data_IF_116638786475
#
_entry.id   IF_116638786475
#
_cell.length_a   1.000
_cell.length_b   1.000
_cell.length_c   1.000
_cell.angle_alpha   90.00
_cell.angle_beta   90.00
_cell.angle_gamma   90.00
#
_symmetry.space_group_name_H-M   'P 1'
#
loop_
_entity.id
_entity.type
_entity.pdbx_description
1 polymer ?
#
# COMPACT_ATOMS: atom_id res chain seq x y z
N UNK A 1 5.69 -6.23 -28.74
CA UNK A 1 4.62 -6.81 -28.19
C UNK A 1 4.10 -7.03 -26.68
N UNK A 2 4.72 -7.42 -26.22
CA UNK A 2 4.34 -7.68 -24.42
C UNK A 2 4.50 -6.26 -24.06
N UNK A 3 5.46 -5.33 -24.06
CA UNK A 3 4.86 -4.36 -23.10
C UNK A 3 3.78 -3.75 -23.48
N UNK A 4 2.84 -3.17 -24.71
CA UNK A 4 2.10 -3.01 -25.12
C UNK A 4 0.92 -3.91 -24.79
N UNK A 5 0.98 -4.92 -24.29
CA UNK A 5 0.09 -6.06 -23.79
C UNK A 5 -0.33 -5.24 -22.14
N UNK A 6 0.76 -5.55 -21.98
CA UNK A 6 0.95 -5.21 -20.00
C UNK A 6 0.09 -3.80 -20.13
N UNK A 7 0.72 -2.50 -21.06
CA UNK A 7 -0.07 -1.52 -20.83
C UNK A 7 -1.37 -1.62 -20.86
N UNK A 8 -1.88 -2.24 -21.91
CA UNK A 8 -3.56 -2.48 -22.03
C UNK A 8 -4.33 -3.30 -20.70
N UNK A 9 -3.89 -4.26 -20.15
CA UNK A 9 -3.93 -5.19 -19.18
C UNK A 9 -4.13 -4.25 -17.93
N UNK A 10 -3.37 -3.45 -17.98
CA UNK A 10 -3.15 -2.58 -16.73
C UNK A 10 -4.12 -1.59 -16.54
N UNK A 11 -4.13 -0.87 -17.68
CA UNK A 11 -5.41 -0.14 -17.90
C UNK A 11 -6.94 -0.87 -18.25
N UNK A 12 -7.14 -1.89 -18.42
CA UNK A 12 -8.25 -3.25 -17.62
C UNK A 12 -8.44 -2.64 -16.81
N UNK A 13 -7.09 -2.63 -15.78
CA UNK A 13 -7.66 -2.90 -14.31
C UNK A 13 -7.92 -1.97 -13.40
N UNK A 14 -8.49 -0.48 -14.11
CA UNK A 14 -8.42 0.34 -13.69
C UNK A 14 -7.23 1.50 -13.26
N UNK A 15 -5.86 1.18 -13.71
CA UNK A 15 -4.81 2.15 -13.68
C UNK A 15 -4.53 3.00 -14.83
N UNK A 16 -3.77 4.20 -14.36
CA UNK A 16 -3.06 4.67 -15.20
C UNK A 16 -1.38 4.33 -15.24
N UNK A 17 -1.48 4.18 -16.42
CA UNK A 17 -0.28 4.16 -17.25
C UNK A 17 0.77 5.04 -17.55
N UNK A 18 1.70 5.38 -16.67
CA UNK A 18 2.95 6.38 -17.33
C UNK A 18 3.72 5.58 -18.47
N UNK A 19 4.38 5.28 -19.51
CA UNK A 19 4.92 4.46 -20.33
C UNK A 19 6.53 6.04 -20.53
N UNK A 20 7.51 5.43 -19.86
CA UNK A 20 8.94 6.39 -20.32
C UNK A 20 10.20 5.77 -19.63
N UNK A 21 11.41 5.87 -20.13
CA UNK A 21 12.55 5.22 -19.81
C UNK A 21 13.29 6.10 -18.84
N UNK A 22 12.56 7.36 -18.92
CA UNK A 22 12.88 8.39 -18.07
C UNK A 22 12.54 8.74 -16.35
N UNK A 23 11.66 7.91 -16.50
CA UNK A 23 10.78 8.07 -15.19
C UNK A 23 9.29 9.23 -15.62
N UNK A 24 8.21 9.12 -14.63
CA UNK A 24 7.55 10.10 -14.71
C UNK A 24 8.08 11.81 -15.12
N UNK A 25 7.16 12.59 -15.70
CA UNK A 25 8.14 14.05 -15.23
C UNK A 25 8.45 13.90 -13.86
N UNK A 26 9.10 15.82 -14.16
CA UNK A 26 9.19 16.23 -12.35
C UNK A 26 7.99 16.24 -11.92
N UNK A 27 6.95 17.43 -13.14
CA UNK A 27 5.38 17.29 -12.23
C UNK A 27 4.17 16.30 -11.94
N UNK A 28 4.81 15.06 -12.49
CA UNK A 28 3.64 13.73 -12.36
C UNK A 28 3.23 13.42 -10.97
N UNK A 29 2.32 12.87 -10.60
CA UNK A 29 2.59 12.43 -9.28
C UNK A 29 3.58 10.94 -9.32
N UNK A 30 3.90 10.61 -7.89
CA UNK A 30 4.61 9.62 -7.89
C UNK A 30 4.03 8.00 -8.26
N UNK A 31 4.32 7.19 -8.99
CA UNK A 31 3.79 5.80 -9.60
C UNK A 31 3.67 5.28 -8.12
N UNK A 32 2.18 4.48 -8.03
CA UNK A 32 2.01 3.61 -6.83
C UNK A 32 3.12 2.13 -6.97
N UNK A 33 2.99 1.84 -8.20
CA UNK A 33 3.76 0.87 -8.51
C UNK A 33 4.41 0.71 -10.06
N UNK A 34 6.12 0.24 -10.21
CA UNK A 34 6.13 0.01 -11.04
C UNK A 34 6.25 -1.54 -11.89
N UNK A 35 6.49 -1.50 -13.47
CA UNK A 35 6.39 -2.75 -13.96
C UNK A 35 7.77 -2.61 -14.82
N UNK A 36 8.52 -3.46 -14.45
CA UNK A 36 9.33 -3.53 -15.35
C UNK A 36 9.42 -4.59 -16.03
N UNK A 37 9.74 -4.56 -17.64
CA UNK A 37 9.96 -5.73 -18.20
C UNK A 37 11.58 -6.20 -18.68
N UNK A 38 11.85 -7.53 -18.14
CA UNK A 38 13.38 -7.98 -18.39
C UNK A 38 13.34 -7.99 -19.50
N UNK A 39 14.53 -7.40 -20.35
CA UNK A 39 14.98 -7.32 -21.40
C UNK A 39 16.65 -7.24 -21.36
N UNK A 40 17.31 -7.16 -22.30
CA UNK A 40 18.93 -7.09 -22.15
C UNK A 40 18.60 -5.84 -21.51
N UNK A 41 19.98 -5.41 -20.89
CA UNK A 41 19.97 -3.86 -20.09
C UNK A 41 18.69 -3.43 -19.05
N UNK A 42 18.49 -4.07 -18.51
CA UNK A 42 17.01 -4.20 -17.61
C UNK A 42 17.46 -3.25 -16.26
N UNK A 43 16.83 -2.10 -16.02
CA UNK A 43 17.65 -1.48 -14.69
C UNK A 43 17.11 -2.11 -13.53
N UNK A 44 18.06 -2.03 -12.47
CA UNK A 44 17.80 -2.77 -11.57
C UNK A 44 16.40 -2.22 -10.48
N UNK A 45 16.05 -3.21 -9.74
CA UNK A 45 15.13 -2.24 -8.97
C UNK A 45 15.18 -1.02 -8.22
N UNK A 46 16.98 -1.67 -7.74
CA UNK A 46 17.22 0.09 -6.65
C UNK A 46 17.35 1.10 -7.52
N UNK A 47 17.46 1.16 -8.90
CA UNK A 47 17.49 2.14 -9.73
C UNK A 47 16.06 2.43 -9.97
N UNK A 48 15.19 1.89 -10.49
CA UNK A 48 13.60 1.92 -10.76
C UNK A 48 13.57 3.25 -9.61
N UNK A 49 13.96 2.57 -8.38
CA UNK A 49 13.43 2.99 -6.84
C UNK A 49 13.75 4.35 -6.53
N UNK A 50 15.04 4.56 -6.98
CA UNK A 50 16.15 6.23 -6.99
C UNK A 50 15.06 6.71 -8.09
N UNK A 51 14.55 6.17 -8.99
CA UNK A 51 13.99 7.26 -10.40
C UNK A 51 12.60 7.67 -9.99
N UNK A 52 12.11 7.16 -9.23
CA UNK A 52 11.09 7.51 -8.57
C UNK A 52 10.68 8.20 -7.53
N UNK A 53 12.01 8.75 -6.85
CA UNK A 53 12.49 9.15 -5.59
C UNK A 53 11.56 8.70 -4.54
N UNK A 54 11.06 7.41 -4.86
CA UNK A 54 10.21 6.19 -3.39
C UNK A 54 10.87 5.54 -3.44
N UNK A 55 11.76 5.36 -2.18
CA UNK A 55 12.66 3.73 -1.89
C UNK A 55 11.77 2.88 -1.81
N UNK A 56 10.38 3.03 -1.67
CA UNK A 56 9.88 1.49 -1.34
C UNK A 56 8.37 1.56 -2.53
N UNK A 57 8.89 1.86 -3.77
CA UNK A 57 8.07 1.93 -4.34
C UNK A 57 8.11 0.27 -4.74
N UNK A 58 6.96 -0.12 -4.88
CA UNK A 58 6.48 -1.97 -5.27
C UNK A 58 7.01 -1.67 -6.83
N UNK A 59 8.09 -2.75 -7.12
CA UNK A 59 8.73 -2.97 -8.39
C UNK A 59 8.47 -4.49 -8.67
N UNK A 60 7.52 -4.45 -9.97
CA UNK A 60 7.25 -6.43 -10.49
C UNK A 60 7.99 -6.27 -11.83
N UNK A 61 8.47 -7.21 -12.13
CA UNK A 61 9.20 -7.89 -12.79
C UNK A 61 8.17 -8.13 -13.92
N UNK A 62 8.39 -8.39 -15.37
CA UNK A 62 7.63 -8.61 -16.51
C UNK A 62 8.45 -9.86 -17.10
N UNK A 63 8.61 -11.24 -16.95
CA UNK A 63 9.53 -11.87 -17.38
C UNK A 63 9.07 -13.21 -17.69
N UNK A 64 10.10 -13.82 -18.98
CA UNK A 64 9.55 -14.94 -19.16
C UNK A 64 9.98 -16.33 -18.00
N UNK A 65 9.36 -17.15 -18.37
CA UNK A 65 8.89 -18.40 -17.17
C UNK A 65 10.71 -18.83 -16.63
N UNK A 66 10.87 -18.80 -17.94
CA UNK A 66 12.79 -19.68 -17.46
C UNK A 66 13.46 -18.58 -17.14
N UNK A 67 13.13 -17.12 -17.22
CA UNK A 67 13.95 -16.54 -16.35
C UNK A 67 13.67 -16.09 -14.76
N UNK A 68 12.24 -16.79 -14.52
CA UNK A 68 11.43 -16.30 -13.06
C UNK A 68 11.90 -17.93 -12.15
N UNK A 69 12.52 -18.83 -12.85
CA UNK A 69 12.52 -20.35 -12.59
C UNK A 69 14.16 -20.54 -12.24
N UNK A 70 14.86 -18.91 -13.31
CA UNK A 70 16.33 -19.45 -13.05
C UNK A 70 17.07 -18.49 -12.04
N UNK A 71 16.35 -17.53 -11.33
CA UNK A 71 16.56 -15.93 -10.95
C UNK A 71 16.12 -16.41 -9.54
N UNK A 72 16.61 -15.52 -8.33
CA UNK A 72 16.04 -15.38 -7.49
C UNK A 72 15.50 -14.03 -7.61
N UNK A 73 14.45 -13.84 -8.17
CA UNK A 73 14.25 -12.24 -8.59
C UNK A 73 13.89 -11.16 -6.99
N UNK A 74 13.96 -12.10 -6.03
CA UNK A 74 13.44 -11.32 -4.61
C UNK A 74 14.74 -11.09 -4.30
N UNK A 75 15.61 -11.54 -4.06
CA UNK A 75 17.17 -11.42 -3.97
C UNK A 75 17.58 -10.00 -5.03
N UNK A 76 16.99 -10.38 -6.11
CA UNK A 76 17.34 -8.98 -6.81
C UNK A 76 16.87 -7.50 -6.45
N UNK A 77 15.79 -7.58 -5.95
CA UNK A 77 15.11 -6.61 -5.22
C UNK A 77 13.66 -6.54 -6.08
N UNK A 78 13.18 -7.44 -6.51
CA UNK A 78 11.53 -7.26 -7.20
C UNK A 78 10.46 -7.79 -6.09
N UNK A 79 9.64 -7.09 -6.12
CA UNK A 79 8.37 -7.40 -5.09
C UNK A 79 7.46 -8.90 -5.29
N UNK A 80 7.75 -8.56 -7.04
CA UNK A 80 6.79 -9.78 -7.67
C UNK A 80 7.42 -9.97 -8.85
N UNK A 81 7.05 -11.02 -9.32
CA UNK A 81 7.47 -11.61 -10.88
C UNK A 81 5.74 -11.69 -11.74
N UNK A 82 5.89 -11.73 -12.93
CA UNK A 82 4.96 -12.06 -13.56
C UNK A 82 4.79 -12.61 -14.82
N UNK A 83 4.66 -13.74 -15.37
CA UNK A 83 5.11 -14.38 -16.43
C UNK A 83 4.69 -13.94 -17.83
N UNK A 84 5.08 -13.18 -18.85
CA UNK A 84 4.88 -12.88 -20.15
C UNK A 84 3.93 -13.66 -20.58
N UNK A 85 3.68 -15.05 -20.40
CA UNK A 85 2.69 -16.01 -21.35
C UNK A 85 1.31 -15.45 -20.33
N UNK A 86 1.31 -15.45 -19.40
CA UNK A 86 0.06 -15.20 -18.20
C UNK A 86 -0.49 -13.90 -17.95
N UNK A 87 0.07 -13.36 -18.84
CA UNK A 87 0.38 -11.46 -18.68
C UNK A 87 -1.65 -11.11 -17.78
N UNK A 88 -2.12 -11.21 -19.12
CA UNK A 88 -3.98 -10.58 -18.85
C UNK A 88 -4.12 -10.83 -16.94
N UNK A 89 -4.42 -11.87 -16.58
CA UNK A 89 -4.73 -12.53 -15.61
C UNK A 89 -4.09 -12.39 -14.39
N UNK A 90 -2.20 -13.09 -14.43
CA UNK A 90 -1.44 -12.73 -13.14
C UNK A 90 -1.37 -11.63 -13.03
N UNK A 91 -1.21 -10.70 -14.05
CA UNK A 91 -0.65 -9.65 -13.82
C UNK A 91 -1.32 -8.23 -12.99
N UNK A 92 -2.67 -8.72 -13.35
CA UNK A 92 -4.36 -8.01 -12.94
C UNK A 92 -4.02 -8.38 -10.98
N UNK A 93 -3.93 -9.45 -11.12
CA UNK A 93 -3.52 -10.46 -9.56
C UNK A 93 -2.65 -9.70 -8.87
N UNK A 94 -1.49 -9.60 -9.41
CA UNK A 94 -0.24 -9.08 -9.04
C UNK A 94 -0.27 -7.81 -8.72
N UNK A 95 -0.90 -6.78 -9.64
CA UNK A 95 -1.25 -5.30 -9.37
C UNK A 95 -2.53 -5.12 -8.46
N UNK A 96 -3.97 -5.75 -8.02
CA UNK A 96 -4.45 -5.74 -7.42
C UNK A 96 -4.27 -5.71 -5.95
N UNK A 97 -3.15 -6.70 -5.63
CA UNK A 97 -2.56 -6.80 -4.24
C UNK A 97 -2.09 -5.67 -3.31
N UNK A 98 -1.73 -4.57 -4.67
CA UNK A 98 -0.81 -3.01 -4.29
C UNK A 98 -1.85 -1.65 -4.38
N UNK A 99 -3.08 -2.34 -4.95
CA UNK A 99 -4.51 -1.01 -5.13
C UNK A 99 -4.67 -0.22 -4.02
N UNK A 100 -4.04 0.62 -3.52
CA UNK A 100 -4.28 1.37 -2.57
C UNK A 100 -5.48 1.67 -2.38
N UNK A 101 -6.99 2.25 -3.85
CA UNK A 101 -8.27 2.02 -3.52
C UNK A 101 -8.79 1.03 -3.01
N UNK A 102 -8.56 -0.23 -3.37
CA UNK A 102 -9.16 -0.78 -2.52
C UNK A 102 -9.38 -1.19 -0.89
N UNK A 103 -7.67 -1.34 -0.74
CA UNK A 103 -7.35 -0.63 0.56
C UNK A 103 -8.32 0.41 1.61
N UNK A 104 -8.72 1.45 0.58
CA UNK A 104 -9.33 2.62 1.53
C UNK A 104 -10.64 1.97 1.46
N UNK A 105 -11.12 1.70 0.18
CA UNK A 105 -12.67 1.44 0.19
C UNK A 105 -12.73 0.22 1.50
N UNK A 106 -11.93 -0.24 1.47
CA UNK A 106 -12.03 -1.56 2.87
C UNK A 106 -12.27 -0.94 3.82
N UNK A 107 -11.32 0.36 4.21
CA UNK A 107 -11.53 0.99 5.57
C UNK A 107 -12.75 1.55 5.68
N UNK A 108 -13.08 2.52 4.58
CA UNK A 108 -14.30 3.11 4.38
C UNK A 108 -15.18 1.95 4.93
N UNK A 109 -15.61 0.44 4.62
CA UNK A 109 -16.40 0.12 5.23
C UNK A 109 -16.18 -0.31 6.51
N UNK A 110 -15.05 -0.54 6.88
CA UNK A 110 -15.51 -0.65 7.95
C UNK A 110 -15.58 0.10 8.98
N UNK A 111 -15.22 1.46 9.08
CA UNK A 111 -15.62 2.92 9.44
C UNK A 111 -17.35 2.41 9.77
N UNK A 112 -17.95 2.49 8.10
CA UNK A 112 -19.46 2.48 8.81
C UNK A 112 -20.22 1.06 9.61
N UNK A 113 -19.22 0.40 9.48
CA UNK A 113 -19.66 -1.16 10.58
C UNK A 113 -19.08 -1.12 12.28
N UNK A 114 -17.88 -0.30 12.21
CA UNK A 114 -17.62 0.33 13.65
C UNK A 114 -17.59 0.78 14.33
N UNK A 115 -17.76 1.89 13.56
CA UNK A 115 -17.11 3.50 13.76
C UNK A 115 -15.98 4.18 13.31
N UNK A 116 -15.97 5.77 12.77
CA UNK A 116 -14.95 6.13 12.56
C UNK A 116 -14.14 6.12 13.10
N UNK A 117 -13.89 6.26 14.78
CA UNK A 117 -13.34 6.38 15.69
C UNK A 117 -12.25 5.08 15.91
N UNK A 118 -13.10 3.90 15.97
CA UNK A 118 -12.64 3.01 16.38
C UNK A 118 -11.53 1.99 15.13
N UNK A 119 -11.90 2.80 13.98
CA UNK A 119 -11.23 2.21 13.01
C UNK A 119 -10.15 2.97 13.22
N UNK A 120 -9.94 4.20 13.38
CA UNK A 120 -8.85 5.10 12.75
C UNK A 120 -7.62 4.72 14.09
N UNK A 121 -8.24 4.43 15.57
CA UNK A 121 -7.38 3.75 16.55
C UNK A 121 -6.92 3.09 16.10
N UNK A 122 -7.52 1.81 15.37
CA UNK A 122 -6.60 0.53 14.70
C UNK A 122 -5.64 0.63 14.11
N UNK A 123 -6.15 1.70 12.70
CA UNK A 123 -4.86 2.20 12.13
C UNK A 123 -3.86 2.45 12.34
N UNK A 124 -4.26 3.75 13.62
CA UNK A 124 -2.98 4.01 14.01
C UNK A 124 -1.93 3.67 14.66
N UNK A 125 -2.59 2.67 15.74
CA UNK A 125 -2.00 1.20 16.23
C UNK A 125 -1.03 0.62 15.08
N UNK A 126 -1.71 0.11 14.31
CA UNK A 126 -1.28 -0.93 12.93
C UNK A 126 -0.17 -0.25 11.97
N UNK A 127 0.21 1.28 11.83
CA UNK A 127 0.54 2.44 11.55
C UNK A 127 1.89 2.50 12.33
N UNK A 128 2.03 2.36 13.44
CA UNK A 128 3.15 2.33 14.82
C UNK A 128 3.48 0.82 14.57
N UNK A 129 2.84 -0.30 14.84
CA UNK A 129 3.17 -1.46 14.61
C UNK A 129 4.12 -1.69 13.42
N UNK A 130 3.69 -1.40 12.21
CA UNK A 130 4.27 -0.89 11.03
C UNK A 130 5.91 -0.52 11.05
N UNK A 131 5.66 1.21 11.44
CA UNK A 131 6.96 1.41 11.85
C UNK A 131 8.24 0.67 12.65
N UNK A 132 7.44 0.04 13.71
CA UNK A 132 8.61 -0.73 14.34
C UNK A 132 8.75 -1.82 13.28
N UNK A 133 8.17 -2.37 12.99
CA UNK A 133 8.85 -4.03 12.07
C UNK A 133 9.61 -3.54 10.71
N UNK A 134 9.49 -2.47 10.56
CA UNK A 134 9.84 -1.72 9.23
C UNK A 134 11.46 -1.40 9.63
N UNK A 135 11.58 -1.01 10.97
CA UNK A 135 13.07 -0.55 11.70
C UNK A 135 14.02 -1.54 12.27
N UNK A 136 13.14 -2.70 12.63
CA UNK A 136 13.65 -3.82 13.38
C UNK A 136 14.48 -4.31 12.27
N UNK A 137 16.23 -4.70 13.26
CA UNK A 137 16.87 -5.44 12.41
C UNK A 137 16.99 -7.12 13.11
N UNK A 138 16.37 -7.24 14.25
CA UNK A 138 16.50 -8.79 15.14
C UNK A 138 16.11 -9.68 14.47
N UNK A 139 15.91 -10.48 13.74
CA UNK A 139 15.14 -11.33 12.80
C UNK A 139 14.41 -12.23 13.90
N UNK A 140 14.40 -12.56 15.27
CA UNK A 140 13.86 -13.14 15.95
C UNK A 140 12.35 -12.08 16.29
N UNK A 141 13.01 -11.00 16.73
CA UNK A 141 11.57 -9.98 16.94
C UNK A 141 11.03 -10.16 15.91
N UNK A 142 11.60 -9.85 14.78
CA UNK A 142 10.59 -9.42 13.46
C UNK A 142 9.77 -10.49 13.45
N UNK A 143 10.48 -12.12 13.33
CA UNK A 143 9.62 -13.12 13.15
C UNK A 143 8.36 -13.44 14.26
N UNK A 144 8.56 -12.47 15.56
CA UNK A 144 7.63 -12.57 16.43
C UNK A 144 6.35 -11.42 16.11
N UNK A 145 6.55 -10.67 15.43
CA UNK A 145 5.54 -9.71 14.90
C UNK A 145 5.10 -9.97 13.22
N UNK A 146 5.39 -11.01 13.14
CA UNK A 146 5.14 -11.04 11.51
C UNK A 146 3.63 -11.80 11.74
N UNK A 147 3.33 -13.07 12.32
CA UNK A 147 1.84 -13.31 12.31
C UNK A 147 1.04 -12.45 12.85
N UNK A 148 1.50 -11.52 13.31
CA UNK A 148 0.26 -10.54 14.14
C UNK A 148 0.33 -8.82 12.80
N UNK A 149 1.07 -8.98 12.48
CA UNK A 149 1.13 -7.73 11.12
C UNK A 149 0.36 -8.27 10.05
N UNK A 150 0.42 -9.73 9.60
CA UNK A 150 -0.37 -10.55 8.68
C UNK A 150 -1.47 -10.34 8.77
N UNK A 151 -2.21 -10.84 10.33
CA UNK A 151 -3.41 -10.99 10.84
C UNK A 151 -3.77 -9.87 10.45
N UNK A 152 -3.36 -8.86 11.40
CA UNK A 152 -4.00 -7.08 10.93
C UNK A 152 -4.30 -6.46 9.86
N UNK A 153 -3.14 -6.95 9.03
CA UNK A 153 -3.11 -6.28 7.24
C UNK A 153 -4.18 -6.66 6.54
N UNK A 154 -4.43 -7.97 6.58
CA UNK A 154 -5.28 -9.11 6.25
C UNK A 154 -7.25 -8.30 6.42
N UNK A 155 -7.57 -7.75 7.78
CA UNK A 155 -8.21 -7.51 8.34
C UNK A 155 -8.93 -5.81 7.58
N UNK A 156 -7.57 -5.29 7.31
CA UNK A 156 -7.40 -3.85 6.67
C UNK A 156 -7.34 -3.69 5.47
N UNK A 157 -7.94 -4.66 4.55
CA UNK A 157 -7.55 -4.80 3.27
C UNK A 157 -5.99 -4.55 2.42
N UNK A 158 -5.04 -4.95 3.35
CA UNK A 158 -3.80 -4.60 2.69
C UNK A 158 -3.08 -6.27 2.63
N UNK A 159 -3.76 -6.68 1.25
CA UNK A 159 -3.44 -8.26 0.62
C UNK A 159 -2.17 -8.25 0.48
N UNK A 160 -1.13 -7.64 -0.41
CA UNK A 160 0.65 -7.69 -0.31
C UNK A 160 1.15 -7.98 0.81
N UNK A 161 0.67 -6.69 1.55
CA UNK A 161 1.60 -6.69 3.28
C UNK A 161 1.03 -8.13 3.88
N UNK A 162 0.12 -8.92 4.08
CA UNK A 162 -0.41 -9.77 4.94
C UNK A 162 0.34 -10.95 4.33
N UNK A 163 -0.09 -11.26 3.11
CA UNK A 163 1.06 -12.47 2.13
C UNK A 163 2.38 -12.22 2.52
N UNK A 164 3.07 -11.31 2.48
CA UNK A 164 4.59 -11.23 2.52
C UNK A 164 5.08 -11.56 3.95
N UNK A 165 3.88 -11.15 5.03
CA UNK A 165 4.17 -11.07 6.87
C UNK A 165 3.71 -12.49 6.74
N UNK A 166 3.00 -13.12 6.31
CA UNK A 166 2.51 -14.46 6.68
C UNK A 166 3.67 -15.26 6.22
N UNK A 167 4.45 -15.04 4.77
CA UNK A 167 5.04 -16.20 4.33
C UNK A 167 6.94 -16.19 5.09
N UNK A 168 6.82 -15.20 5.52
CA UNK A 168 7.84 -14.81 6.35
C UNK A 168 8.02 -15.26 7.90
N UNK A 169 6.22 -15.25 8.41
CA UNK A 169 6.24 -16.22 9.66
C UNK A 169 6.56 -17.46 9.48
N UNK A 170 5.78 -17.91 8.07
CA UNK A 170 6.50 -19.76 7.90
C UNK A 170 7.66 -20.22 7.65
N UNK A 171 8.91 -19.03 7.97
CA UNK A 171 10.15 -19.45 7.42
C UNK A 171 10.84 -18.88 6.52
N UNK A 172 10.27 -18.25 5.58
CA UNK A 172 10.88 -17.46 4.13
C UNK A 172 11.62 -16.26 4.92
N UNK A 173 12.68 -16.08 5.45
CA UNK A 173 13.28 -15.15 5.90
C UNK A 173 14.16 -14.37 5.08
N UNK A 174 14.18 -14.65 3.75
CA UNK A 174 14.54 -14.09 2.26
C UNK A 174 13.87 -12.79 1.97
N UNK A 175 12.39 -12.98 2.84
CA UNK A 175 11.35 -11.85 2.49
C UNK A 175 11.33 -10.91 3.25
N UNK A 176 12.57 -10.39 3.70
CA UNK A 176 12.50 -9.85 5.24
C UNK A 176 12.59 -8.23 4.09
N UNK A 177 13.41 -8.03 3.22
CA UNK A 177 13.46 -6.71 2.86
C UNK A 177 12.08 -6.29 1.68
N UNK A 178 11.64 -7.04 1.20
CA UNK A 178 10.04 -6.99 0.42
C UNK A 178 8.90 -6.71 1.58
N UNK A 179 8.97 -7.71 2.93
CA UNK A 179 7.48 -6.98 3.83
C UNK A 179 8.33 -5.95 4.48
N UNK A 180 9.39 -5.24 4.31
CA UNK A 180 9.52 -4.00 4.88
C UNK A 180 9.36 -2.87 3.72
N UNK A 181 9.44 -3.19 2.51
CA UNK A 181 9.19 -2.22 1.72
C UNK A 181 7.42 -2.32 1.57
N UNK A 182 7.01 -3.54 1.19
CA UNK A 182 5.50 -3.48 1.88
C UNK A 182 5.22 -2.67 3.16
N UNK A 183 5.65 -2.55 4.30
CA UNK A 183 5.35 -2.27 5.37
C UNK A 183 5.26 -0.73 5.07
N UNK A 184 6.78 -0.19 4.65
CA UNK A 184 6.49 1.27 3.97
C UNK A 184 5.57 1.90 3.38
N UNK A 185 5.01 1.15 1.96
CA UNK A 185 4.35 1.16 1.57
C UNK A 185 2.89 1.88 1.88
N UNK A 186 2.95 0.53 2.85
CA UNK A 186 1.27 0.86 3.64
C UNK A 186 1.38 2.00 4.95
N UNK A 187 2.25 1.56 5.43
CA UNK A 187 2.38 3.33 6.31
C UNK A 187 1.94 4.51 5.28
N UNK A 188 2.65 4.56 3.92
CA UNK A 188 2.26 5.65 3.25
C UNK A 188 0.60 5.82 2.50
N UNK A 189 -0.23 4.52 2.81
CA UNK A 189 -1.25 4.70 2.63
C UNK A 189 -2.24 5.07 3.59
N UNK A 190 -1.22 4.73 5.17
CA UNK A 190 -2.27 5.26 6.20
C UNK A 190 -2.15 6.39 6.33
N UNK A 191 -0.93 7.01 6.25
CA UNK A 191 -0.70 8.69 6.40
C UNK A 191 -2.19 9.19 5.30
N UNK A 192 -2.08 8.78 3.79
CA UNK A 192 -3.08 9.55 2.49
C UNK A 192 -4.40 9.16 3.56
N UNK A 193 -4.87 8.03 4.04
CA UNK A 193 -6.31 8.07 4.64
C UNK A 193 -6.23 8.94 5.60
N UNK A 194 -5.48 9.16 6.68
CA UNK A 194 -5.60 9.91 7.53
C UNK A 194 -5.85 11.67 6.83
N UNK A 195 -4.84 12.06 5.94
CA UNK A 195 -5.01 13.10 5.53
C UNK A 195 -6.67 13.54 4.79
N UNK A 196 -7.12 12.17 4.20
CA UNK A 196 -8.40 11.97 3.50
C UNK A 196 -9.53 12.22 4.85
N UNK A 197 -9.41 11.67 6.12
CA UNK A 197 -10.03 12.10 7.05
C UNK A 197 -10.22 12.71 7.69
N UNK A 198 -8.86 13.77 8.16
CA UNK A 198 -9.61 15.24 8.56
C UNK A 198 -10.00 16.14 7.92
N UNK A 199 -9.94 15.80 6.30
CA UNK A 199 -10.96 16.37 5.53
C UNK A 199 -12.71 16.33 5.52
N UNK A 200 -12.66 14.98 6.03
CA UNK A 200 -13.82 14.68 6.53
C UNK A 200 -14.86 14.69 7.90
N UNK A 201 -14.18 15.32 8.76
CA UNK A 201 -14.45 16.05 10.36
C UNK A 201 -16.09 17.13 9.73
N UNK A 202 -16.90 16.60 9.96
CA UNK A 202 -17.80 17.93 10.20
C UNK A 202 -16.74 19.35 11.07
N UNK A 203 -16.65 20.51 10.47
CA UNK A 203 -16.23 20.85 11.37
C UNK A 203 -17.53 21.41 12.31
N UNK A 204 -17.39 20.94 13.66
CA UNK A 204 -18.37 20.90 14.62
C UNK A 204 -18.93 22.61 14.35
N UNK A 205 -19.96 22.43 13.70
CA UNK A 205 -20.72 23.90 14.12
C UNK A 205 -21.16 23.77 15.40
N UNK A 206 -19.77 24.71 16.17
CA UNK A 206 -20.11 24.66 17.70
C UNK A 206 -21.51 24.76 18.12
N UNK A 207 -22.11 23.83 19.05
CA UNK A 207 -23.59 24.49 19.41
C UNK A 207 -23.55 25.92 20.01
N UNK A 208 -24.08 26.69 18.95
CA UNK A 208 -24.24 28.72 19.06
C UNK A 208 -24.60 28.16 20.94
N UNK A 209 -23.72 28.89 21.69
CA UNK A 209 -23.85 29.29 22.95
C UNK A 209 -25.07 29.77 22.85
N UNK A 210 -25.74 28.93 23.39
CA UNK A 210 -27.42 29.11 23.95
C UNK A 210 -27.23 30.28 24.80
N UNK A 211 -27.68 31.60 24.76
CA UNK A 211 -26.68 32.54 25.40
C UNK A 211 -28.08 32.24 26.46
N UNK A 212 -27.00 31.92 27.74
CA UNK A 212 -27.93 31.85 28.98
C UNK A 212 -28.54 32.93 29.72
N UNK A 213 -28.70 34.04 29.70
CA UNK A 213 -29.12 35.90 29.70
C UNK A 213 -30.79 35.44 29.48
N UNK A 214 -31.54 34.77 28.72
CA UNK A 214 -32.82 35.01 28.60
C UNK A 214 -33.81 34.51 29.69
N UNK A 215 -33.27 34.51 30.79
CA UNK A 215 -34.31 34.99 32.27
C UNK A 215 -34.48 36.05 32.63
N UNK A 216 -35.70 36.46 32.05
CA UNK A 216 -36.56 37.74 32.49
C UNK A 216 -37.74 37.66 31.65
N UNK A 217 -38.93 38.07 32.17
CA UNK A 217 -39.87 38.32 33.74
C UNK A 217 -40.80 38.02 33.90
N UNK A 218 -41.30 37.29 34.84
CA UNK A 218 -42.87 37.09 35.29
C UNK A 218 -43.45 38.03 35.69
N UNK A 219 -44.31 38.44 34.84
CA UNK A 219 -45.17 39.66 35.64
C UNK A 219 -46.37 39.07 37.05
N UNK A 220 -45.71 39.91 38.12
CA UNK A 220 -47.22 39.42 39.27
C UNK A 220 -48.50 40.16 39.08
N UNK A 221 -49.44 39.51 38.95
CA UNK A 221 -50.77 40.09 39.48
C UNK A 221 -51.55 39.40 40.23
#
# INVERSE_FOLDING_TARGET
MLVGLAAATVRVAGWRVCAGAAGPGADAPPPDVALVAIVRGTPSPGRVRSLSGSPYLPVLALAPDDWIERHDWRALGYDGAVAGEAVPEALADALAAWHRDATLATLDRLEASFGVAEVAALVDRFGAMLAGARDERDPAALAHMAHRVAGIAGTLGFAALGRLWLRFSEGETGLADSARRAAAYAIATIAMYRDAGVARQPVAVGDGEADPTARGTAPRQ
#
